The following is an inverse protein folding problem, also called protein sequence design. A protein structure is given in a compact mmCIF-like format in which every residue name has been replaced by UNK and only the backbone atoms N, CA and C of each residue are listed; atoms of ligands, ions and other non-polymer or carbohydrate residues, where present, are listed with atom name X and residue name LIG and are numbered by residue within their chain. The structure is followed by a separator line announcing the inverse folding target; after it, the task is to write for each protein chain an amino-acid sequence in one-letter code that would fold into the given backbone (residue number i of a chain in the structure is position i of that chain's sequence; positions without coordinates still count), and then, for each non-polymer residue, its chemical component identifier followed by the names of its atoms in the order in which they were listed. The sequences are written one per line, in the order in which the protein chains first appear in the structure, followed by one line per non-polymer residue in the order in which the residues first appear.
data_IF_421128631720
#
_entry.id   IF_421128631720
#
_cell.length_a   1.000
_cell.length_b   1.000
_cell.length_c   1.000
_cell.angle_alpha   90.00
_cell.angle_beta   90.00
_cell.angle_gamma   90.00
#
_symmetry.space_group_name_H-M   'P 1'
#
loop_
_entity.id
_entity.type
_entity.pdbx_description
1 polymer ?
#
# COMPACT_ATOMS: atom_id res chain seq x y z
N UNK A 1 24.95 22.96 3.74
CA UNK A 1 24.62 23.72 4.41
C UNK A 1 23.04 23.70 5.07
N UNK A 2 23.90 23.52 6.91
CA UNK A 2 23.14 23.29 7.48
C UNK A 2 21.24 23.87 8.08
N UNK A 3 20.33 23.27 7.81
CA UNK A 3 19.11 24.26 7.78
C UNK A 3 18.40 24.12 9.18
N UNK A 4 18.51 24.96 9.84
CA UNK A 4 18.31 25.69 11.03
C UNK A 4 17.12 25.02 11.52
N UNK A 5 16.67 24.96 12.09
CA UNK A 5 15.11 24.41 12.54
C UNK A 5 14.12 26.00 12.33
N UNK A 6 13.08 26.53 12.42
CA UNK A 6 12.58 27.42 12.83
C UNK A 6 12.56 27.98 14.41
N UNK A 7 13.08 28.89 15.15
CA UNK A 7 13.02 28.75 16.44
C UNK A 7 11.66 29.68 17.00
N UNK A 8 11.06 28.71 17.38
CA UNK A 8 10.10 29.18 17.55
C UNK A 8 8.44 28.88 17.78
N UNK A 9 8.37 28.02 17.08
CA UNK A 9 7.31 27.05 16.41
C UNK A 9 7.43 25.41 16.81
N UNK A 10 6.06 25.41 18.24
CA UNK A 10 6.18 24.43 19.04
C UNK A 10 5.87 23.14 17.93
N UNK A 11 6.57 22.42 17.36
CA UNK A 11 6.43 21.19 16.11
C UNK A 11 5.54 20.71 17.04
N UNK A 12 3.99 20.06 16.89
CA UNK A 12 3.49 18.88 17.70
C UNK A 12 3.75 17.92 17.31
N UNK A 13 3.81 17.15 18.46
CA UNK A 13 4.20 15.93 18.19
C UNK A 13 3.53 15.06 17.61
N UNK A 14 3.98 13.98 16.61
CA UNK A 14 2.82 13.51 15.90
C UNK A 14 1.67 12.51 16.66
N UNK A 15 2.11 12.17 17.98
CA UNK A 15 0.87 11.78 18.83
C UNK A 15 0.52 12.06 19.60
N UNK A 16 0.32 14.06 19.01
CA UNK A 16 -0.90 14.92 19.84
C UNK A 16 -1.91 14.90 18.29
N UNK A 17 -1.34 14.12 17.17
CA UNK A 17 -2.63 14.38 16.16
C UNK A 17 -3.48 13.56 16.23
N UNK A 18 -4.53 14.25 16.60
CA UNK A 18 -6.35 13.45 16.14
C UNK A 18 -7.38 14.46 14.95
N UNK A 19 -7.88 14.29 14.49
CA UNK A 19 -8.78 13.93 13.36
C UNK A 19 -9.67 14.95 14.46
N UNK A 20 -10.14 16.34 13.88
CA UNK A 20 -11.04 17.23 14.63
C UNK A 20 -12.33 16.53 14.32
N UNK A 21 -13.77 16.66 15.20
CA UNK A 21 -14.90 16.50 14.78
C UNK A 21 -15.66 16.41 13.90
N UNK A 22 -14.95 18.09 13.27
CA UNK A 22 -15.40 18.35 11.44
C UNK A 22 -14.59 18.39 10.68
N UNK A 23 -13.24 17.75 11.02
CA UNK A 23 -12.32 17.48 10.12
C UNK A 23 -12.14 16.61 8.49
N UNK A 24 -12.21 17.22 7.40
CA UNK A 24 -11.72 15.82 6.36
C UNK A 24 -10.95 14.83 6.83
N UNK A 25 -11.23 13.09 6.42
CA UNK A 25 -10.33 12.21 6.66
C UNK A 25 -8.89 12.88 6.15
N UNK A 26 -9.25 13.06 4.64
CA UNK A 26 -7.76 12.79 4.28
C UNK A 26 -6.95 14.37 4.75
N UNK A 27 -7.45 15.53 5.61
CA UNK A 27 -6.83 16.79 5.72
C UNK A 27 -6.15 16.42 7.22
N UNK A 28 -6.48 15.22 7.80
CA UNK A 28 -6.06 14.61 9.15
C UNK A 28 -4.75 13.53 8.78
N UNK A 29 -5.27 13.13 8.14
CA UNK A 29 -3.67 12.12 7.36
C UNK A 29 -2.78 12.76 6.51
N UNK A 30 -3.35 14.11 5.64
CA UNK A 30 -2.06 14.87 5.43
C UNK A 30 -0.89 15.34 6.58
N UNK A 31 -1.87 16.31 7.72
CA UNK A 31 -1.34 16.35 8.66
C UNK A 31 -0.53 15.57 9.60
N UNK A 32 -0.99 14.20 9.48
CA UNK A 32 -0.15 12.89 10.36
C UNK A 32 0.29 12.69 9.57
N UNK A 33 0.96 12.19 8.38
CA UNK A 33 1.82 11.54 7.68
C UNK A 33 2.92 12.91 7.72
N UNK A 34 2.85 13.97 7.26
CA UNK A 34 3.47 15.05 7.08
C UNK A 34 4.40 15.11 8.59
N UNK A 35 3.36 14.84 9.86
CA UNK A 35 4.28 15.03 11.13
C UNK A 35 5.08 13.73 11.18
N UNK A 36 4.74 12.59 10.92
CA UNK A 36 5.71 11.27 11.08
C UNK A 36 6.64 11.07 10.54
N UNK A 37 6.68 12.02 9.29
CA UNK A 37 7.59 11.82 8.01
C UNK A 37 8.68 12.95 8.99
N UNK A 38 8.62 14.03 9.29
CA UNK A 38 9.84 14.55 9.99
C UNK A 38 10.11 14.65 11.28
N UNK A 39 9.30 13.94 11.76
CA UNK A 39 9.77 13.37 13.41
C UNK A 39 10.39 12.13 13.66
N UNK A 40 9.92 11.25 12.56
CA UNK A 40 10.31 9.80 12.56
C UNK A 40 11.63 9.72 11.25
N UNK A 41 12.80 8.72 11.78
CA UNK A 41 13.78 8.51 10.66
C UNK A 41 14.12 7.28 10.25
N UNK A 42 13.28 6.24 11.19
CA UNK A 42 12.92 5.01 10.89
C UNK A 42 11.41 4.51 9.81
N UNK A 43 11.98 4.35 8.49
CA UNK A 43 10.93 4.07 7.63
C UNK A 43 9.96 3.01 7.92
N UNK A 44 10.21 1.84 8.34
CA UNK A 44 9.91 0.68 8.58
C UNK A 44 8.99 1.03 10.02
N UNK A 45 9.19 1.68 10.89
CA UNK A 45 8.41 2.71 11.80
C UNK A 45 7.53 3.91 11.23
N UNK A 46 8.05 4.47 10.41
CA UNK A 46 6.24 5.14 9.52
C UNK A 46 5.60 4.61 8.99
N UNK A 47 5.81 3.47 8.17
CA UNK A 47 4.82 2.25 7.53
C UNK A 47 3.89 1.70 8.45
N UNK A 48 4.58 1.36 9.59
CA UNK A 48 3.86 0.84 10.59
C UNK A 48 2.93 1.98 11.34
N UNK A 49 3.48 3.15 12.10
CA UNK A 49 2.72 3.88 12.64
C UNK A 49 1.61 4.63 12.19
N UNK A 50 1.50 5.16 10.86
CA UNK A 50 1.12 5.60 9.94
C UNK A 50 -0.18 5.08 9.68
N UNK A 51 -1.05 3.79 9.22
CA UNK A 51 -1.94 2.88 9.58
C UNK A 51 -2.63 2.68 10.63
N UNK A 52 -1.86 2.92 11.92
CA UNK A 52 -2.23 2.76 13.43
C UNK A 52 -2.98 3.79 13.71
N UNK A 53 -1.91 4.81 13.60
CA UNK A 53 -2.62 6.04 14.26
C UNK A 53 -3.53 6.55 13.17
N UNK A 54 -4.09 6.53 12.10
CA UNK A 54 -4.87 6.48 10.75
C UNK A 54 -5.97 6.21 11.55
N UNK A 55 -6.05 5.06 12.38
CA UNK A 55 -7.37 4.49 12.74
C UNK A 55 -7.76 4.87 13.87
N UNK A 56 -6.47 5.05 15.14
CA UNK A 56 -6.78 5.22 16.37
C UNK A 56 -7.04 6.78 16.66
N UNK A 57 -6.72 7.68 15.87
CA UNK A 57 -7.06 9.06 16.14
C UNK A 57 -7.54 9.81 14.94
N UNK A 58 -8.47 8.62 14.61
CA UNK A 58 -9.58 9.52 13.65
C UNK A 58 -10.96 9.63 14.46
N UNK A 59 -12.07 10.32 14.21
CA UNK A 59 -13.32 10.69 15.11
C UNK A 59 -13.58 9.54 14.88
N UNK A 60 -14.73 9.53 15.33
CA UNK A 60 -15.55 8.45 15.93
C UNK A 60 -16.80 7.70 14.75
N UNK A 61 -16.89 8.81 13.78
CA UNK A 61 -17.45 8.74 12.25
C UNK A 61 -16.51 7.74 11.18
N UNK A 62 -15.88 8.40 11.05
CA UNK A 62 -14.42 7.84 10.73
C UNK A 62 -14.22 6.42 11.01
N UNK A 63 -13.61 6.68 12.23
CA UNK A 63 -13.36 4.93 12.90
C UNK A 63 -14.26 4.04 12.75
N UNK A 64 -16.32 4.17 12.70
CA UNK A 64 -17.27 3.29 12.13
C UNK A 64 -16.50 2.89 10.78
N UNK A 65 -16.37 3.47 10.03
CA UNK A 65 -16.31 2.92 8.52
C UNK A 65 -14.55 2.28 8.85
N UNK A 66 -14.04 2.36 9.56
CA UNK A 66 -12.57 1.92 9.36
C UNK A 66 -12.77 0.34 9.97
N UNK A 67 -13.14 0.49 10.69
CA UNK A 67 -13.41 -0.81 11.70
C UNK A 67 -14.53 -2.31 11.11
N UNK A 68 -15.32 -1.76 9.88
CA UNK A 68 -16.36 -2.64 9.38
C UNK A 68 -15.97 -2.45 8.19
N UNK A 69 -14.96 -1.52 7.85
CA UNK A 69 -14.87 -1.75 6.34
C UNK A 69 -13.94 -3.28 6.03
N UNK A 70 -13.80 -3.50 4.40
CA UNK A 70 -13.16 -4.69 4.23
C UNK A 70 -11.57 -4.33 4.54
N UNK A 71 -11.06 -3.68 5.00
CA UNK A 71 -9.55 -3.09 5.06
C UNK A 71 -8.99 -3.48 6.23
N UNK A 72 -9.62 -3.99 6.92
CA UNK A 72 -8.64 -4.66 8.14
C UNK A 72 -7.88 -5.90 7.75
N UNK A 73 -8.06 -6.39 6.30
CA UNK A 73 -7.39 -7.06 5.48
C UNK A 73 -6.03 -6.48 5.58
N UNK A 74 -5.15 -6.84 6.38
CA UNK A 74 -3.20 -6.71 6.08
C UNK A 74 -2.90 -6.72 4.26
N UNK A 75 -2.58 -5.63 3.80
CA UNK A 75 -1.82 -5.54 2.32
C UNK A 75 -1.31 -6.89 2.31
N UNK A 76 -0.80 -7.74 2.94
CA UNK A 76 -0.08 -8.73 2.67
C UNK A 76 -0.93 -10.07 2.44
N UNK A 77 -2.48 -9.39 2.31
CA UNK A 77 -3.41 -10.66 2.42
C UNK A 77 -4.07 -10.56 1.29
N UNK A 78 -4.05 -9.07 0.57
CA UNK A 78 -4.83 -8.46 -0.83
C UNK A 78 -4.37 -8.89 -1.99
N UNK A 79 -2.77 -9.13 -2.02
CA UNK A 79 -1.74 -9.32 -2.98
C UNK A 79 -2.41 -10.25 -4.28
N UNK A 80 -3.37 -9.82 -5.36
CA UNK A 80 -3.28 -10.90 -6.10
C UNK A 80 -1.86 -10.78 -6.99
N UNK A 81 -1.86 -12.15 -7.23
CA UNK A 81 -0.74 -12.77 -7.92
C UNK A 81 0.09 -11.56 -8.95
N UNK A 82 0.79 -10.68 -8.74
CA UNK A 82 1.00 -9.43 -9.63
C UNK A 82 2.70 -9.20 -9.77
N UNK A 83 3.45 -10.30 -9.02
CA UNK A 83 4.44 -10.37 -8.55
C UNK A 83 5.20 -11.58 -8.04
N UNK A 84 4.64 -12.76 -8.77
CA UNK A 84 5.27 -13.80 -8.13
C UNK A 84 6.39 -14.35 -9.27
N UNK A 85 7.95 -15.00 -9.07
CA UNK A 85 8.25 -15.38 -10.32
C UNK A 85 8.13 -16.45 -10.99
N UNK A 86 6.72 -17.11 -10.71
CA UNK A 86 6.43 -18.49 -11.56
C UNK A 86 5.88 -17.57 -12.56
N UNK A 87 5.36 -16.76 -12.76
CA UNK A 87 4.26 -15.94 -14.04
C UNK A 87 5.21 -15.65 -15.24
N UNK A 88 6.89 -15.28 -15.06
CA UNK A 88 7.59 -14.92 -15.86
C UNK A 88 8.31 -15.97 -16.57
N UNK A 89 8.21 -17.55 -16.65
CA UNK A 89 9.05 -18.25 -16.93
C UNK A 89 7.79 -19.08 -18.16
N UNK A 90 6.82 -19.10 -17.55
CA UNK A 90 5.71 -20.03 -18.42
C UNK A 90 5.21 -19.14 -19.86
N UNK A 91 5.57 -17.93 -19.74
CA UNK A 91 5.11 -17.39 -21.32
C UNK A 91 6.43 -17.74 -22.21
N UNK A 92 7.62 -17.88 -21.93
CA UNK A 92 8.86 -18.10 -22.64
C UNK A 92 8.96 -19.61 -23.47
N UNK A 93 8.24 -20.42 -22.63
CA UNK A 93 8.21 -21.97 -23.36
C UNK A 93 6.71 -22.38 -24.01
N UNK A 94 5.71 -21.38 -24.40
CA UNK A 94 4.63 -21.87 -24.79
C UNK A 94 4.59 -21.18 -26.65
N UNK A 95 5.32 -21.01 -27.32
CA UNK A 95 5.33 -20.38 -28.93
C UNK A 95 6.60 -21.48 -29.71
N UNK A 96 6.77 -22.75 -29.57
CA UNK A 96 7.10 -23.38 -30.90
C UNK A 96 6.86 -24.76 -30.82
N UNK A 97 5.70 -25.26 -31.06
CA UNK A 97 5.26 -26.64 -31.62
C UNK A 97 4.48 -26.00 -32.91
N UNK A 98 5.56 -25.97 -34.32
CA UNK A 98 5.19 -26.24 -35.07
C UNK A 98 4.87 -27.52 -35.86
N UNK A 99 3.21 -27.48 -35.76
CA UNK A 99 2.31 -28.83 -36.26
C UNK A 99 2.31 -28.43 -37.56
N UNK A 100 3.53 -29.37 -38.05
CA UNK A 100 3.56 -29.80 -39.36
C UNK A 100 2.23 -30.32 -39.79
N UNK A 101 1.61 -29.59 -40.49
CA UNK A 101 0.11 -30.72 -41.29
C UNK A 101 1.05 -30.76 -42.44
N UNK A 102 1.02 -31.95 -43.24
CA UNK A 102 1.07 -32.97 -44.59
C UNK A 102 1.66 -33.97 -44.01
N UNK A 103 0.68 -34.94 -43.21
CA UNK A 103 1.13 -36.58 -43.29
C UNK A 103 -0.65 -37.46 -43.45
N UNK A 104 -1.55 -36.83 -43.78
CA UNK A 104 -2.51 -37.75 -44.04
C UNK A 104 -2.96 -37.70 -45.10
N UNK A 105 -2.08 -38.28 -46.16
CA UNK A 105 -2.51 -39.57 -47.45
C UNK A 105 -1.52 -40.62 -47.87
N UNK A 106 -1.12 -41.46 -47.08
CA UNK A 106 -1.15 -42.95 -47.99
C UNK A 106 -1.36 -44.42 -47.14
N UNK A 107 -2.17 -44.37 -46.80
CA UNK A 107 -2.69 -45.42 -46.47
C UNK A 107 -4.24 -46.34 -47.17
N UNK A 108 -4.09 -46.64 -48.32
CA UNK A 108 -5.23 -47.02 -49.23
C UNK A 108 -4.49 -46.85 -50.67
N UNK A 109 -3.80 -47.89 -50.54
CA UNK A 109 -3.58 -49.04 -52.03
C UNK A 109 -2.26 -50.16 -51.53
#
# INVERSE_FOLDING_TARGET
MLKVPDVGKSIKAFTGIKQAKDEPYMHFIDRLETAIDKQVENDAAKEALLPKLAIEDANLDCQKVLHHGPWWIPARLVRPVLNHPAVTEAESRGSQQHIDVDDANDALE
#
